data_IF_135793826781
#
_entry.id   IF_135793826781
#
_cell.length_a   1.000
_cell.length_b   1.000
_cell.length_c   1.000
_cell.angle_alpha   90.00
_cell.angle_beta   90.00
_cell.angle_gamma   90.00
#
_symmetry.space_group_name_H-M   'P 1'
#
loop_
_entity.id
_entity.type
_entity.pdbx_description
1 polymer ?
#
# COMPACT_ATOMS: atom_id res chain seq x y z
N UNK A 1 11.35 -9.61 -16.53
CA UNK A 1 10.30 -9.23 -16.70
C UNK A 1 10.29 -7.94 -15.51
N UNK A 2 9.58 -6.76 -16.06
CA UNK A 2 8.96 -5.38 -14.98
C UNK A 2 7.81 -5.60 -14.17
N UNK A 3 8.29 -5.09 -12.67
CA UNK A 3 7.69 -5.08 -11.83
C UNK A 3 7.00 -3.83 -11.45
N UNK A 4 5.74 -3.64 -11.05
CA UNK A 4 5.42 -2.20 -10.37
C UNK A 4 6.42 -1.73 -9.26
N UNK A 5 6.52 -0.44 -9.52
CA UNK A 5 7.86 0.42 -8.21
C UNK A 5 6.44 0.54 -7.25
N UNK A 6 6.47 0.07 -6.10
CA UNK A 6 5.24 0.22 -4.74
C UNK A 6 6.49 1.08 -4.55
N UNK A 7 4.93 2.43 -3.70
CA UNK A 7 5.49 3.43 -2.40
C UNK A 7 4.74 3.46 -1.92
N UNK A 8 5.01 3.60 0.13
CA UNK A 8 4.02 3.42 0.70
C UNK A 8 3.27 4.49 0.97
N UNK A 9 2.00 4.69 -0.39
CA UNK A 9 1.55 5.88 0.08
C UNK A 9 0.02 5.72 -0.09
N UNK A 10 -0.91 6.34 0.46
CA UNK A 10 -2.66 6.02 0.18
C UNK A 10 -2.67 7.28 -1.37
N UNK A 11 -2.66 6.25 -1.54
CA UNK A 11 -3.74 7.55 -3.39
C UNK A 11 -4.38 7.60 -2.82
N UNK A 12 -4.89 9.01 -2.85
CA UNK A 12 -6.79 9.41 -2.90
C UNK A 12 -8.08 9.00 -3.66
N UNK A 13 -7.13 8.83 -5.46
CA UNK A 13 -8.39 8.25 -6.25
C UNK A 13 -7.25 7.39 -7.00
N UNK A 14 -7.70 6.02 -7.39
CA UNK A 14 -8.05 5.30 -8.30
C UNK A 14 -7.84 5.61 -9.84
N UNK A 15 -7.13 6.10 -10.94
CA UNK A 15 -7.53 6.10 -12.15
C UNK A 15 -7.78 5.33 -12.90
N UNK A 16 -9.12 5.53 -13.73
CA UNK A 16 -10.34 5.02 -14.19
C UNK A 16 -9.55 4.98 -15.73
N UNK A 17 -8.81 3.76 -16.42
CA UNK A 17 -8.64 3.85 -17.65
C UNK A 17 -9.70 4.23 -18.56
N UNK A 18 -9.65 5.22 -19.44
CA UNK A 18 -10.84 6.01 -20.47
C UNK A 18 -10.65 5.22 -21.67
N UNK A 19 -11.40 5.35 -22.74
CA UNK A 19 -11.44 4.75 -24.06
C UNK A 19 -10.79 5.64 -24.96
N UNK A 20 -10.68 6.76 -24.57
CA UNK A 20 -9.27 7.21 -25.15
C UNK A 20 -8.38 7.05 -24.94
N UNK A 21 -7.45 6.43 -24.05
CA UNK A 21 -6.51 5.98 -23.71
C UNK A 21 -5.94 4.93 -24.28
N UNK A 22 -4.32 5.15 -24.49
CA UNK A 22 -3.37 4.09 -25.52
C UNK A 22 -3.15 3.25 -24.76
N UNK A 23 -3.56 1.65 -25.00
CA UNK A 23 -2.89 1.26 -24.23
C UNK A 23 -1.56 0.54 -24.23
N UNK A 24 -0.84 1.80 -23.22
CA UNK A 24 0.69 1.98 -23.31
C UNK A 24 1.03 1.32 -21.71
N UNK A 25 2.04 0.41 -21.74
CA UNK A 25 2.77 -0.36 -20.82
C UNK A 25 4.15 0.37 -20.52
N UNK A 26 5.06 -0.55 -19.19
CA UNK A 26 6.66 -0.12 -19.11
C UNK A 26 6.15 0.86 -18.08
N UNK A 27 7.13 1.37 -17.02
CA UNK A 27 7.36 2.25 -15.80
C UNK A 27 6.43 3.63 -16.31
N UNK A 28 5.92 3.92 -16.99
CA UNK A 28 5.40 5.13 -16.98
C UNK A 28 4.24 5.23 -18.00
N UNK A 29 3.90 3.68 -18.06
CA UNK A 29 2.57 3.40 -19.15
C UNK A 29 1.09 4.21 -18.23
N UNK A 30 -0.01 4.55 -19.26
CA UNK A 30 -0.79 4.48 -18.24
C UNK A 30 -1.37 3.33 -18.07
N UNK A 31 -1.82 2.49 -18.48
CA UNK A 31 -1.97 1.09 -18.38
C UNK A 31 -1.81 0.35 -16.90
N UNK A 32 -0.59 1.07 -16.76
CA UNK A 32 -0.30 0.57 -15.29
C UNK A 32 -0.23 1.69 -14.42
N UNK A 33 -0.72 2.84 -14.64
CA UNK A 33 -1.08 3.89 -13.10
C UNK A 33 -2.13 3.17 -12.33
N UNK A 34 -3.42 2.64 -13.10
CA UNK A 34 -4.62 2.39 -11.93
C UNK A 34 -4.07 0.55 -10.98
N UNK A 35 -3.12 0.08 -11.51
CA UNK A 35 -2.40 -1.17 -10.86
C UNK A 35 -1.35 -0.39 -9.71
N UNK A 36 -0.61 0.68 -10.36
CA UNK A 36 0.80 1.20 -9.40
C UNK A 36 -0.15 2.02 -8.02
N UNK A 37 -1.28 2.34 -8.47
CA UNK A 37 -1.63 3.11 -7.50
C UNK A 37 -2.85 2.34 -6.46
N UNK A 38 -2.99 0.88 -6.67
CA UNK A 38 -3.64 0.36 -6.16
C UNK A 38 -2.78 -0.96 -5.36
N UNK A 39 -1.42 -0.54 -5.58
CA UNK A 39 -0.81 -1.41 -5.67
C UNK A 39 0.49 -0.30 -3.86
N UNK A 40 0.38 0.40 -3.96
CA UNK A 40 0.83 1.90 -3.41
C UNK A 40 0.00 1.55 -2.22
N UNK A 41 -1.81 1.57 -2.06
CA UNK A 41 -2.77 1.73 -1.07
C UNK A 41 -2.16 0.10 -0.62
N UNK A 42 -2.10 -1.01 -1.38
CA UNK A 42 -1.81 -2.29 -0.71
C UNK A 42 -0.25 -2.34 0.35
N UNK A 43 0.47 -1.55 -0.11
CA UNK A 43 1.92 -0.99 0.61
C UNK A 43 1.46 -0.54 1.92
N UNK A 44 0.87 0.79 1.80
CA UNK A 44 0.45 1.19 2.88
C UNK A 44 -0.38 0.44 3.60
N UNK A 45 -1.63 0.19 3.58
CA UNK A 45 -2.28 -0.89 4.22
C UNK A 45 -1.83 -2.10 4.96
N UNK A 46 -0.63 -2.60 4.16
CA UNK A 46 0.13 -3.98 4.87
C UNK A 46 0.90 -3.20 6.27
N UNK A 47 1.86 -1.86 6.04
CA UNK A 47 2.21 -1.04 7.03
C UNK A 47 1.68 -0.90 8.23
N UNK A 48 0.22 -0.23 7.87
CA UNK A 48 -0.75 0.19 8.85
C UNK A 48 -1.39 -0.89 9.91
N UNK A 49 -1.26 -2.08 9.33
CA UNK A 49 -1.58 -3.40 9.96
C UNK A 49 -0.57 -3.92 10.50
N UNK A 50 1.21 -3.84 10.25
CA UNK A 50 1.78 -4.71 10.74
C UNK A 50 2.39 -3.31 12.26
N UNK A 51 1.87 -1.91 11.78
CA UNK A 51 2.23 -0.86 13.06
C UNK A 51 0.99 -0.78 13.89
N UNK A 52 0.19 -1.56 13.82
CA UNK A 52 -1.32 -1.83 14.99
C UNK A 52 -1.17 -2.65 15.55
N UNK A 53 -0.16 -4.41 14.88
CA UNK A 53 -0.19 -5.09 15.48
C UNK A 53 1.20 -5.24 16.51
N UNK A 54 2.17 -4.39 15.96
CA UNK A 54 2.97 -4.09 17.04
C UNK A 54 3.07 -3.14 18.09
N UNK A 55 1.67 -2.40 17.97
CA UNK A 55 1.52 -1.75 19.25
C UNK A 55 0.36 -2.43 20.47
N UNK A 56 -0.39 -3.36 19.56
CA UNK A 56 -1.06 -4.36 20.10
C UNK A 56 0.00 -5.36 21.25
N UNK A 57 1.00 -5.83 20.54
CA UNK A 57 1.84 -6.73 20.99
C UNK A 57 2.76 -5.91 22.57
N UNK A 58 3.42 -4.37 22.41
CA UNK A 58 3.01 -3.76 23.20
C UNK A 58 2.63 -3.63 24.33
N UNK A 59 1.03 -3.29 23.88
CA UNK A 59 0.27 -2.94 25.25
C UNK A 59 -0.13 -4.36 25.92
N UNK A 60 0.12 -5.59 25.26
CA UNK A 60 -0.12 -7.11 25.73
C UNK A 60 1.34 -7.13 27.01
N UNK A 61 2.34 -6.97 26.60
CA UNK A 61 3.47 -6.74 27.19
C UNK A 61 3.42 -6.10 28.17
N UNK A 62 3.03 -4.93 28.45
CA UNK A 62 3.56 -3.96 29.50
C UNK A 62 2.15 -4.34 30.62
N UNK A 63 0.69 -4.42 30.07
CA UNK A 63 -0.11 -5.21 31.02
C UNK A 63 0.58 -6.03 31.51
N UNK A 64 1.13 -7.62 31.41
CA UNK A 64 1.87 -8.79 31.89
C UNK A 64 2.70 -8.77 32.68
N UNK A 65 3.24 -7.41 32.56
CA UNK A 65 4.62 -7.00 33.57
C UNK A 65 4.67 -7.13 35.24
N UNK A 66 5.40 -8.16 35.54
CA UNK A 66 5.06 -8.14 36.78
C UNK A 66 5.47 -7.36 38.35
N UNK A 67 5.70 -6.29 37.51
CA UNK A 67 5.95 -5.37 38.93
C UNK A 67 5.16 -3.75 38.49
N UNK A 68 4.37 -3.69 37.77
CA UNK A 68 2.98 -2.40 38.17
C UNK A 68 2.47 -2.52 39.29
#
# INVERSE_FOLDING_TARGET
>A
MGNLNETEKWEENIYQLETSDPVLGGADGISNRAPRQLANRTKWLKKKTEEAAQSLAEHVRSRNHPDA
#
